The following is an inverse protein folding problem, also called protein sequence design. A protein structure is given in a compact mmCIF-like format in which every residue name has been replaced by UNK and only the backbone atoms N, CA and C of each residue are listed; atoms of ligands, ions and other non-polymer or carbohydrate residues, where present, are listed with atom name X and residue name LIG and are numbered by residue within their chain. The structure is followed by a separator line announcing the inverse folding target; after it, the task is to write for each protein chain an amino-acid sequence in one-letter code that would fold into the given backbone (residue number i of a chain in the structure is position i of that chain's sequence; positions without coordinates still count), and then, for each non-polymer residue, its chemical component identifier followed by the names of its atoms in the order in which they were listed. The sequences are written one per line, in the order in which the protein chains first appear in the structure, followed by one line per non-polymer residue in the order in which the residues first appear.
data_IF_017358868456
#
_entry.id   IF_017358868456
#
_cell.length_a   1.000
_cell.length_b   1.000
_cell.length_c   1.000
_cell.angle_alpha   90.00
_cell.angle_beta   90.00
_cell.angle_gamma   90.00
#
_symmetry.space_group_name_H-M   'P 1'
#
loop_
_entity.id
_entity.type
_entity.pdbx_description
1 polymer ?
#
# COMPACT_ATOMS: atom_id res chain seq x y z
N UNK A 1 -46.98 -63.83 8.76
CA UNK A 1 -48.58 -64.31 8.60
C UNK A 1 -48.87 -64.30 7.01
N UNK A 2 -48.28 -65.24 6.14
CA UNK A 2 -48.91 -66.09 5.85
C UNK A 2 -49.97 -65.39 3.96
N UNK A 3 -49.76 -65.57 2.83
CA UNK A 3 -50.26 -66.54 2.15
C UNK A 3 -51.32 -65.55 1.70
N UNK A 4 -51.93 -65.72 0.32
CA UNK A 4 -51.54 -66.71 -0.73
C UNK A 4 -51.76 -65.76 -2.16
N UNK A 5 -51.34 -66.20 -3.62
CA UNK A 5 -51.76 -67.03 -4.59
C UNK A 5 -53.08 -66.62 -5.20
N UNK A 6 -53.87 -67.05 -6.32
CA UNK A 6 -53.27 -67.12 -7.54
C UNK A 6 -54.63 -66.72 -8.72
N UNK A 7 -54.11 -66.17 -10.00
CA UNK A 7 -53.93 -67.10 -10.84
C UNK A 7 -54.24 -66.60 -12.32
N UNK A 8 -53.59 -66.68 -13.45
CA UNK A 8 -53.55 -67.30 -14.89
C UNK A 8 -54.89 -66.79 -16.19
N UNK A 9 -54.24 -65.88 -16.97
CA UNK A 9 -54.88 -66.45 -18.72
C UNK A 9 -53.54 -65.69 -19.38
N UNK A 10 -52.46 -65.84 -19.85
CA UNK A 10 -52.32 -67.26 -20.93
C UNK A 10 -53.10 -66.89 -22.83
N UNK A 11 -52.35 -65.97 -23.49
CA UNK A 11 -52.44 -66.08 -24.65
C UNK A 11 -51.19 -65.91 -25.53
N UNK A 12 -50.93 -66.41 -26.62
CA UNK A 12 -49.98 -67.16 -27.19
C UNK A 12 -49.33 -66.32 -28.47
N UNK A 13 -48.76 -65.75 -28.85
CA UNK A 13 -48.12 -65.19 -29.82
C UNK A 13 -46.97 -65.43 -30.36
N UNK A 14 -46.82 -66.25 -31.24
CA UNK A 14 -45.38 -66.29 -31.64
C UNK A 14 -45.29 -65.48 -33.32
N UNK A 15 -44.38 -64.85 -33.20
CA UNK A 15 -43.74 -64.23 -34.83
C UNK A 15 -42.17 -64.65 -34.56
N UNK A 16 -41.71 -65.04 -35.43
CA UNK A 16 -40.08 -65.37 -36.36
C UNK A 16 -40.05 -64.39 -36.54
N UNK A 17 -38.41 -63.96 -36.45
CA UNK A 17 -37.70 -62.34 -36.77
C UNK A 17 -36.34 -62.66 -36.75
N UNK A 18 -35.73 -63.05 -37.62
CA UNK A 18 -34.35 -62.63 -38.51
C UNK A 18 -33.19 -62.57 -37.08
N UNK A 19 -32.03 -63.28 -36.96
CA UNK A 19 -30.89 -63.70 -36.09
C UNK A 19 -29.98 -62.52 -37.58
N UNK A 20 -29.76 -61.28 -37.33
CA UNK A 20 -28.54 -60.53 -37.78
C UNK A 20 -27.48 -60.86 -37.29
N UNK A 21 -26.51 -61.62 -37.57
CA UNK A 21 -24.95 -61.47 -36.64
C UNK A 21 -24.43 -60.01 -36.73
N UNK A 22 -24.34 -59.00 -35.61
CA UNK A 22 -23.51 -57.66 -36.02
C UNK A 22 -22.41 -58.63 -35.25
N UNK A 23 -21.01 -57.71 -35.77
CA UNK A 23 -20.13 -58.19 -34.57
C UNK A 23 -19.94 -57.18 -34.04
N UNK A 24 -20.14 -57.97 -32.97
CA UNK A 24 -18.70 -57.09 -30.94
C UNK A 24 -17.67 -56.36 -31.75
N UNK A 25 -17.56 -55.50 -31.78
CA UNK A 25 -16.30 -54.55 -31.87
C UNK A 25 -16.81 -54.21 -30.39
N UNK A 26 -14.87 -54.58 -30.25
CA UNK A 26 -14.17 -54.39 -28.67
C UNK A 26 -13.92 -53.05 -28.82
N UNK A 27 -14.78 -51.55 -28.18
CA UNK A 27 -14.07 -50.66 -27.79
C UNK A 27 -13.28 -50.90 -26.75
N UNK A 28 -11.88 -50.40 -26.96
CA UNK A 28 -11.35 -50.15 -26.09
C UNK A 28 -11.80 -48.92 -25.42
N UNK A 29 -11.74 -48.45 -24.08
CA UNK A 29 -12.18 -47.34 -23.74
C UNK A 29 -10.49 -46.78 -23.69
N UNK A 30 -10.40 -45.94 -24.06
CA UNK A 30 -8.72 -45.05 -24.16
C UNK A 30 -9.54 -44.89 -22.48
N UNK A 31 -8.68 -44.95 -21.65
CA UNK A 31 -8.53 -44.21 -20.41
C UNK A 31 -8.10 -42.54 -20.46
N UNK A 32 -9.35 -41.94 -20.81
CA UNK A 32 -8.92 -40.43 -20.56
C UNK A 32 -8.31 -40.37 -19.03
N UNK A 33 -6.49 -40.20 -19.11
CA UNK A 33 -6.07 -39.66 -18.33
C UNK A 33 -6.93 -38.20 -17.16
N UNK A 34 -6.88 -38.44 -16.59
CA UNK A 34 -7.53 -37.32 -15.41
C UNK A 34 -6.42 -35.90 -16.12
N UNK A 35 -6.86 -34.89 -16.24
CA UNK A 35 -6.51 -33.65 -16.95
C UNK A 35 -5.87 -33.17 -15.82
N UNK A 36 -4.73 -33.38 -15.20
CA UNK A 36 -3.95 -32.88 -14.22
C UNK A 36 -4.44 -30.94 -14.01
N UNK A 37 -4.98 -30.55 -13.19
CA UNK A 37 -5.40 -28.86 -13.24
C UNK A 37 -3.77 -28.57 -13.85
N UNK A 38 -4.13 -27.80 -14.60
CA UNK A 38 -3.61 -26.88 -15.07
C UNK A 38 -2.76 -25.89 -14.16
N UNK A 39 -1.61 -25.80 -13.25
CA UNK A 39 -0.59 -24.87 -12.87
C UNK A 39 -1.09 -23.44 -13.40
N UNK A 40 -1.10 -22.33 -12.83
CA UNK A 40 -1.23 -21.28 -13.15
C UNK A 40 -0.19 -21.12 -13.87
N UNK A 41 -0.10 -21.01 -15.08
CA UNK A 41 1.12 -20.53 -16.20
C UNK A 41 1.42 -18.98 -15.84
N UNK A 42 2.94 -18.96 -15.54
CA UNK A 42 3.53 -17.60 -15.63
C UNK A 42 3.61 -17.13 -17.14
N UNK A 43 3.14 -15.37 -17.06
CA UNK A 43 3.05 -14.87 -18.84
C UNK A 43 4.51 -14.27 -18.65
N UNK A 44 5.21 -13.99 -19.63
CA UNK A 44 6.20 -13.38 -19.24
C UNK A 44 6.09 -12.88 -21.05
N UNK A 45 6.50 -10.94 -20.67
CA UNK A 45 6.37 -9.89 -22.15
C UNK A 45 7.59 -9.09 -22.13
N UNK A 46 7.91 -8.91 -23.23
CA UNK A 46 9.48 -8.10 -23.52
C UNK A 46 8.47 -6.29 -23.77
N UNK A 47 8.72 -5.94 -23.17
CA UNK A 47 8.65 -4.29 -23.35
C UNK A 47 9.86 -3.29 -24.09
N UNK A 48 9.01 -2.72 -25.08
CA UNK A 48 9.87 -2.03 -25.65
C UNK A 48 9.96 -0.50 -25.15
N UNK A 49 11.47 0.18 -24.89
CA UNK A 49 11.39 1.68 -24.69
C UNK A 49 11.64 1.81 -23.06
N UNK A 50 12.38 0.34 -22.79
CA UNK A 50 12.83 0.55 -21.13
C UNK A 50 14.55 1.21 -21.29
N UNK A 51 14.19 2.28 -20.22
CA UNK A 51 15.41 2.73 -19.77
C UNK A 51 16.12 1.82 -18.85
N UNK A 52 17.40 1.57 -19.16
CA UNK A 52 18.21 0.77 -18.09
C UNK A 52 18.70 1.94 -16.61
N UNK A 53 18.28 1.26 -15.86
CA UNK A 53 18.14 2.01 -14.16
C UNK A 53 18.78 1.26 -13.50
N UNK A 54 19.31 -0.06 -13.31
CA UNK A 54 19.92 -1.24 -13.22
C UNK A 54 19.31 -1.33 -11.45
N UNK A 55 17.82 -1.93 -11.74
CA UNK A 55 16.87 -2.17 -10.56
C UNK A 55 16.22 -2.89 -11.02
N UNK A 56 15.31 -3.40 -10.59
CA UNK A 56 13.57 -3.40 -11.38
C UNK A 56 12.78 -3.09 -10.25
N UNK A 57 11.17 -3.30 -10.79
CA UNK A 57 10.07 -2.88 -10.48
C UNK A 57 8.94 -3.77 -10.15
N UNK A 58 8.55 -3.66 -8.91
CA UNK A 58 6.76 -4.62 -8.61
C UNK A 58 5.71 -4.04 -8.53
N UNK A 59 4.54 -4.39 -9.01
CA UNK A 59 3.19 -3.63 -9.39
C UNK A 59 2.04 -4.96 -9.07
N UNK A 60 1.02 -4.62 -8.32
CA UNK A 60 0.62 -3.30 -7.06
C UNK A 60 1.81 -3.62 -6.32
N UNK A 61 2.36 -2.43 -5.42
CA UNK A 61 2.71 -2.49 -4.10
C UNK A 61 1.71 -3.05 -2.86
N UNK A 62 0.47 -2.79 -2.92
CA UNK A 62 -0.34 -2.92 -1.71
C UNK A 62 -1.13 -3.85 -2.46
N UNK A 63 -1.81 -5.05 -1.92
CA UNK A 63 -3.60 -5.57 -2.18
C UNK A 63 -4.20 -5.27 -1.08
N UNK A 64 -5.43 -5.03 -1.25
CA UNK A 64 -6.35 -4.78 0.15
C UNK A 64 -7.73 -6.16 -0.35
N UNK A 65 -8.04 -7.01 0.42
CA UNK A 65 -8.40 -8.24 -0.23
C UNK A 65 -9.41 -8.76 1.04
N UNK A 66 -10.92 -8.40 0.35
CA UNK A 66 -11.94 -9.15 1.66
C UNK A 66 -12.32 -10.45 1.36
N UNK A 67 -11.94 -11.21 2.12
CA UNK A 67 -12.07 -12.83 1.86
C UNK A 67 -12.76 -13.50 3.04
N UNK A 68 -13.37 -14.79 2.43
CA UNK A 68 -14.30 -15.21 3.51
C UNK A 68 -13.11 -16.62 3.80
N UNK A 69 -13.45 -17.51 5.01
CA UNK A 69 -12.88 -18.50 5.47
C UNK A 69 -13.13 -19.85 4.48
N UNK A 70 -12.17 -20.15 3.88
CA UNK A 70 -12.03 -21.64 2.72
C UNK A 70 -12.06 -20.43 1.50
N UNK A 71 -12.05 -19.44 1.24
CA UNK A 71 -12.10 -19.03 -0.11
C UNK A 71 -10.62 -18.79 -0.94
N UNK A 72 -10.54 -18.96 -2.40
CA UNK A 72 -9.18 -19.38 -3.06
C UNK A 72 -8.96 -18.00 -3.96
N UNK A 73 -8.36 -17.58 -4.23
CA UNK A 73 -8.06 -16.03 -5.18
C UNK A 73 -6.64 -16.26 -5.84
N UNK A 74 -6.43 -15.63 -6.94
CA UNK A 74 -5.45 -15.78 -7.84
C UNK A 74 -5.22 -14.19 -7.46
N UNK A 75 -4.07 -13.75 -7.23
CA UNK A 75 -3.48 -12.19 -7.05
C UNK A 75 -2.60 -12.13 -8.34
N UNK A 76 -2.37 -11.39 -9.03
CA UNK A 76 -1.33 -11.26 -10.29
C UNK A 76 -0.05 -10.23 -9.80
N UNK A 77 0.96 -10.70 -9.63
CA UNK A 77 1.93 -9.79 -9.37
C UNK A 77 2.70 -9.55 -10.33
N UNK A 78 3.33 -7.99 -10.97
CA UNK A 78 3.79 -7.54 -12.06
C UNK A 78 5.58 -7.44 -11.81
N UNK A 79 6.76 -8.00 -12.42
CA UNK A 79 7.64 -7.93 -11.80
C UNK A 79 8.51 -7.21 -13.27
N UNK A 80 9.04 -5.96 -13.50
CA UNK A 80 9.57 -5.53 -14.51
C UNK A 80 11.17 -5.45 -14.03
N UNK A 81 12.18 -5.80 -15.12
CA UNK A 81 13.36 -5.55 -15.03
C UNK A 81 13.74 -4.70 -15.84
N UNK A 82 14.54 -3.60 -15.21
CA UNK A 82 15.30 -2.61 -15.81
C UNK A 82 16.74 -2.43 -16.36
N UNK A 83 17.39 -3.89 -15.11
CA UNK A 83 18.79 -4.42 -15.61
C UNK A 83 19.35 -4.45 -16.78
N UNK A 84 20.05 -4.07 -16.21
CA UNK A 84 20.68 -4.77 -18.23
C UNK A 84 21.18 -5.70 -18.27
N UNK A 85 21.70 -6.28 -17.51
CA UNK A 85 21.98 -8.18 -17.71
C UNK A 85 20.86 -8.58 -17.44
N UNK A 86 20.86 -9.91 -18.01
CA UNK A 86 19.67 -11.31 -17.75
C UNK A 86 20.39 -11.41 -16.46
N UNK A 87 19.26 -11.54 -15.25
CA UNK A 87 19.26 -11.55 -13.38
C UNK A 87 18.40 -12.49 -13.15
N UNK A 88 18.68 -13.33 -12.59
CA UNK A 88 17.80 -14.13 -11.41
C UNK A 88 16.96 -13.81 -10.17
N UNK A 89 15.73 -14.40 -10.08
CA UNK A 89 15.25 -13.60 -9.07
C UNK A 89 14.50 -14.64 -8.30
N UNK A 90 14.46 -14.04 -6.76
CA UNK A 90 13.97 -15.65 -6.27
C UNK A 90 12.31 -14.50 -5.27
N UNK A 91 11.58 -15.55 -5.20
CA UNK A 91 10.53 -15.24 -4.60
C UNK A 91 10.92 -15.49 -3.35
N UNK A 92 9.69 -14.92 -1.74
CA UNK A 92 9.61 -15.08 -0.56
C UNK A 92 8.59 -14.60 -0.17
N UNK A 93 8.09 -15.61 0.85
CA UNK A 93 6.67 -14.49 1.97
C UNK A 93 7.45 -14.55 3.13
N UNK A 94 6.71 -13.47 3.84
CA UNK A 94 7.32 -13.05 4.98
C UNK A 94 6.34 -11.71 5.79
N UNK A 95 5.77 -12.72 6.95
CA UNK A 95 5.10 -11.75 7.40
C UNK A 95 5.60 -10.55 8.03
N UNK A 96 4.58 -9.36 8.52
CA UNK A 96 5.08 -8.43 8.37
C UNK A 96 4.02 -8.07 9.87
N UNK A 97 4.60 -7.01 10.76
CA UNK A 97 3.60 -6.25 11.94
C UNK A 97 4.15 -4.50 12.30
N UNK A 98 3.00 -4.15 12.81
CA UNK A 98 3.51 -2.65 13.00
C UNK A 98 4.41 -2.76 14.31
N UNK A 99 4.77 -1.46 14.49
CA UNK A 99 5.88 -1.47 15.74
C UNK A 99 5.15 -0.51 16.87
N UNK A 100 5.30 -0.78 18.05
CA UNK A 100 5.07 0.07 19.11
C UNK A 100 4.97 1.55 18.87
N UNK A 101 6.52 1.91 18.28
CA UNK A 101 6.77 3.38 18.13
C UNK A 101 6.19 3.70 16.66
N UNK A 102 5.20 4.55 17.06
CA UNK A 102 4.06 5.05 15.74
C UNK A 102 4.58 5.79 14.58
N UNK A 103 6.21 6.26 14.92
CA UNK A 103 7.02 6.65 13.76
C UNK A 103 7.91 5.90 12.72
N UNK A 104 7.97 4.55 13.63
CA UNK A 104 8.63 3.05 12.61
C UNK A 104 7.54 2.28 11.60
N UNK A 105 8.71 2.23 11.01
CA UNK A 105 7.67 1.54 9.58
C UNK A 105 7.83 0.19 9.84
N UNK A 106 6.68 -0.44 9.10
CA UNK A 106 6.45 -1.85 9.04
C UNK A 106 7.56 -2.78 9.29
N UNK A 107 7.80 -3.61 10.34
CA UNK A 107 9.00 -4.77 10.49
C UNK A 107 8.10 -6.33 10.14
N UNK A 108 9.47 -6.30 8.86
CA UNK A 108 9.22 -7.70 8.58
C UNK A 108 9.74 -8.94 9.12
N UNK A 109 9.44 -10.39 9.41
CA UNK A 109 9.65 -11.14 10.34
C UNK A 109 10.72 -12.29 9.63
N UNK A 110 11.05 -12.08 8.37
CA UNK A 110 11.81 -13.24 7.99
C UNK A 110 10.86 -14.80 7.93
N UNK A 111 11.47 -15.86 8.71
CA UNK A 111 11.29 -17.00 8.95
C UNK A 111 10.39 -16.79 10.32
N UNK A 112 10.29 -15.89 10.90
CA UNK A 112 8.99 -15.55 11.76
C UNK A 112 7.79 -15.78 11.45
N UNK A 113 6.86 -15.71 12.41
CA UNK A 113 5.75 -16.12 12.40
C UNK A 113 4.91 -14.46 13.02
N UNK A 114 4.38 -13.76 12.53
CA UNK A 114 3.02 -12.71 12.90
C UNK A 114 2.14 -12.97 14.25
N UNK A 115 1.61 -12.17 14.96
CA UNK A 115 0.13 -12.71 15.87
C UNK A 115 -0.89 -13.30 14.69
N UNK A 116 -0.86 -12.44 13.63
CA UNK A 116 -1.86 -12.06 12.46
C UNK A 116 -1.49 -13.04 11.03
N UNK A 117 -1.00 -14.18 11.14
CA UNK A 117 0.05 -14.71 10.09
C UNK A 117 -0.77 -14.85 8.81
N UNK A 118 -0.65 -15.02 7.77
CA UNK A 118 -1.01 -15.34 6.84
C UNK A 118 0.09 -15.98 5.64
N UNK A 119 0.97 -16.30 5.86
CA UNK A 119 2.17 -16.22 5.15
C UNK A 119 2.30 -17.80 4.02
N UNK A 120 1.67 -19.11 5.18
CA UNK A 120 1.49 -20.20 4.98
C UNK A 120 0.21 -20.01 3.79
N UNK A 121 -0.50 -19.29 3.34
CA UNK A 121 -1.90 -18.76 2.62
C UNK A 121 -1.27 -19.22 1.53
N UNK A 122 -0.34 -18.63 0.73
CA UNK A 122 0.49 -18.02 0.09
C UNK A 122 1.22 -19.01 -1.07
N UNK A 123 0.87 -19.31 -2.41
CA UNK A 123 1.35 -20.30 -3.01
C UNK A 123 1.78 -19.14 -4.71
N UNK A 124 2.80 -18.89 -4.42
CA UNK A 124 3.46 -17.87 -5.69
C UNK A 124 3.49 -19.48 -6.94
N UNK A 125 3.35 -18.90 -7.97
CA UNK A 125 3.10 -19.72 -9.16
C UNK A 125 5.10 -20.59 -9.52
N UNK A 126 5.68 -19.74 -9.68
CA UNK A 126 7.54 -20.26 -9.51
C UNK A 126 7.90 -19.40 -8.40
N UNK A 127 8.66 -19.96 -7.70
CA UNK A 127 9.55 -19.08 -6.59
C UNK A 127 10.72 -18.69 -6.99
N UNK A 128 11.18 -19.21 -8.22
CA UNK A 128 12.83 -18.59 -9.00
C UNK A 128 12.20 -18.29 -10.31
N UNK A 129 13.02 -17.62 -10.62
CA UNK A 129 12.09 -16.91 -12.51
C UNK A 129 13.80 -16.10 -12.92
N UNK A 130 13.68 -16.38 -14.29
CA UNK A 130 15.16 -15.17 -14.69
C UNK A 130 14.61 -14.12 -15.97
N UNK A 131 14.67 -13.05 -15.38
CA UNK A 131 14.34 -11.68 -16.60
C UNK A 131 15.69 -11.03 -17.40
N UNK A 132 15.42 -11.39 -18.63
CA UNK A 132 16.37 -10.18 -19.43
C UNK A 132 15.94 -8.60 -19.02
N UNK A 133 16.46 -8.04 -19.52
CA UNK A 133 16.56 -6.24 -19.59
C UNK A 133 15.15 -5.94 -20.60
N UNK A 134 13.87 -5.41 -19.74
CA UNK A 134 12.32 -4.79 -20.29
C UNK A 134 11.72 -6.14 -20.54
N UNK A 135 11.96 -7.27 -19.69
CA UNK A 135 10.72 -8.28 -19.85
C UNK A 135 10.14 -8.06 -18.09
N UNK A 136 8.91 -8.78 -18.23
CA UNK A 136 7.78 -8.27 -17.49
C UNK A 136 7.32 -9.62 -17.25
N UNK A 137 7.27 -9.93 -16.12
CA UNK A 137 6.65 -11.06 -15.81
C UNK A 137 5.62 -11.20 -14.62
N UNK A 138 4.29 -11.41 -14.99
CA UNK A 138 3.22 -11.73 -14.69
C UNK A 138 3.10 -12.40 -13.56
N UNK A 139 3.68 -12.68 -12.61
CA UNK A 139 3.46 -13.83 -11.39
C UNK A 139 2.14 -14.42 -10.78
N UNK A 140 1.50 -15.45 -10.88
CA UNK A 140 0.27 -15.31 -10.64
C UNK A 140 0.42 -15.79 -9.13
N UNK A 141 0.10 -15.10 -7.87
CA UNK A 141 0.24 -15.84 -6.58
C UNK A 141 -1.12 -16.20 -6.02
N UNK A 142 -1.54 -17.54 -5.96
CA UNK A 142 -2.79 -18.12 -5.49
C UNK A 142 -2.58 -17.68 -3.61
N UNK A 143 -3.98 -17.37 -2.66
CA UNK A 143 -4.00 -17.29 -2.30
C UNK A 143 -4.89 -18.20 -1.36
N UNK A 144 -4.60 -18.95 -0.49
CA UNK A 144 -6.31 -20.42 0.38
C UNK A 144 -6.58 -19.82 1.48
N UNK A 145 -7.52 -19.05 1.89
CA UNK A 145 -7.78 -19.17 3.08
C UNK A 145 -8.18 -20.50 3.85
N UNK A 146 -7.50 -20.50 4.98
CA UNK A 146 -7.98 -22.09 5.87
C UNK A 146 -9.59 -21.77 6.46
N UNK A 147 -10.10 -22.99 6.94
CA UNK A 147 -11.61 -23.00 7.01
C UNK A 147 -11.34 -22.28 8.61
N UNK A 148 -10.71 -22.66 9.29
CA UNK A 148 -10.59 -22.25 10.53
C UNK A 148 -9.55 -20.93 11.24
N UNK A 149 -9.45 -20.18 9.85
CA UNK A 149 -8.97 -18.61 9.87
C UNK A 149 -9.72 -17.42 10.95
N UNK A 150 -9.11 -16.51 11.94
CA UNK A 150 -9.56 -15.97 12.79
C UNK A 150 -10.38 -14.61 11.87
N UNK A 151 -11.09 -14.06 12.17
CA UNK A 151 -11.77 -13.25 11.73
C UNK A 151 -11.12 -12.11 11.75
N UNK A 152 -10.81 -11.38 10.45
CA UNK A 152 -10.30 -9.38 10.49
C UNK A 152 -9.20 -9.56 10.03
N UNK A 153 -8.03 -8.78 10.28
CA UNK A 153 -6.76 -8.63 9.43
C UNK A 153 -6.07 -10.19 9.91
N UNK A 154 -5.12 -10.36 8.53
CA UNK A 154 -4.20 -10.66 8.72
C UNK A 154 -3.22 -10.28 7.24
N UNK A 155 -1.86 -10.27 7.43
CA UNK A 155 -0.67 -9.75 7.17
C UNK A 155 0.31 -10.32 6.36
N UNK A 156 0.97 -10.41 5.38
CA UNK A 156 1.71 -10.77 4.43
C UNK A 156 2.32 -9.95 3.36
N UNK A 157 3.49 -10.19 3.14
CA UNK A 157 4.35 -9.78 1.74
C UNK A 157 5.18 -10.66 0.90
N UNK A 158 4.85 -10.52 -0.13
CA UNK A 158 5.30 -11.06 -1.30
C UNK A 158 6.78 -10.20 -1.82
N UNK A 159 7.78 -10.98 -1.51
CA UNK A 159 9.21 -10.56 -1.53
C UNK A 159 9.77 -10.74 -2.49
N UNK A 160 10.44 -10.17 -3.83
CA UNK A 160 11.20 -10.21 -5.11
C UNK A 160 12.64 -9.77 -4.52
N UNK A 161 13.43 -10.62 -4.74
CA UNK A 161 15.07 -10.39 -4.72
C UNK A 161 15.63 -10.72 -6.02
N UNK A 162 16.71 -9.97 -6.14
CA UNK A 162 17.75 -10.51 -7.30
C UNK A 162 18.97 -11.52 -6.46
N UNK A 163 18.83 -12.00 -7.27
CA UNK A 163 20.42 -13.44 -6.85
C UNK A 163 21.49 -13.02 -7.82
N UNK A 164 22.21 -12.60 -7.12
CA UNK A 164 23.54 -12.51 -7.92
C UNK A 164 24.53 -13.49 -8.63
N UNK A 165 25.13 -13.21 -9.60
CA UNK A 165 25.77 -14.67 -10.32
C UNK A 165 27.21 -14.84 -9.93
N UNK A 166 27.61 -15.77 -9.43
CA UNK A 166 28.98 -15.90 -8.76
C UNK A 166 30.28 -15.38 -9.37
N UNK A 167 29.88 -14.89 -11.22
CA UNK A 167 31.27 -14.55 -11.27
C UNK A 167 31.60 -12.97 -11.07
N UNK A 168 31.20 -12.35 -10.09
CA UNK A 168 31.95 -11.39 -9.70
C UNK A 168 32.75 -11.13 -8.69
N UNK A 169 33.79 -11.86 -9.30
CA UNK A 169 34.99 -12.11 -8.33
C UNK A 169 35.92 -10.64 -8.91
N UNK A 170 35.93 -9.29 -8.95
CA UNK A 170 36.20 -8.20 -9.03
C UNK A 170 35.93 -7.79 -7.70
N UNK A 171 36.60 -6.50 -6.89
CA UNK A 171 36.28 -5.97 -5.75
C UNK A 171 34.79 -4.55 -6.21
N UNK A 172 33.90 -5.65 -6.61
CA UNK A 172 32.55 -4.85 -6.86
C UNK A 172 31.71 -4.89 -5.98
N UNK A 173 31.05 -3.65 -5.15
CA UNK A 173 29.73 -3.78 -4.75
C UNK A 173 28.64 -4.71 -5.46
N UNK A 174 28.54 -6.05 -5.26
CA UNK A 174 27.02 -6.60 -5.19
C UNK A 174 26.13 -5.73 -4.83
N UNK A 175 25.43 -5.57 -5.66
CA UNK A 175 23.69 -4.38 -5.40
C UNK A 175 22.48 -6.21 -5.29
N UNK A 176 22.70 -6.89 -4.05
CA UNK A 176 21.23 -7.58 -3.47
C UNK A 176 19.93 -6.63 -3.93
N UNK A 177 19.11 -6.42 -4.92
CA UNK A 177 17.87 -5.55 -4.42
C UNK A 177 16.69 -6.27 -3.97
N UNK A 178 16.03 -6.05 -3.00
CA UNK A 178 14.91 -6.94 -2.44
C UNK A 178 13.44 -5.61 -2.72
N UNK A 179 12.83 -6.10 -3.41
CA UNK A 179 11.30 -5.21 -2.98
C UNK A 179 10.00 -6.02 -2.82
N UNK A 180 9.42 -5.88 -2.02
CA UNK A 180 7.85 -6.02 -1.40
C UNK A 180 6.56 -5.43 -2.16
N UNK A 181 5.47 -6.63 -2.16
CA UNK A 181 4.25 -6.08 -2.18
C UNK A 181 3.41 -6.31 -0.97
N UNK A 182 2.52 -5.88 -0.22
CA UNK A 182 2.12 -5.83 0.70
C UNK A 182 0.84 -6.01 0.76
N UNK A 183 -0.24 -7.50 1.34
CA UNK A 183 -1.16 -7.78 1.19
C UNK A 183 -1.38 -7.58 2.70
N UNK A 184 -2.86 -7.18 2.52
CA UNK A 184 -3.79 -6.90 3.76
C UNK A 184 -4.82 -7.76 3.70
N UNK A 185 -5.33 -9.04 4.42
CA UNK A 185 -6.48 -10.14 3.92
C UNK A 185 -7.12 -9.34 5.40
N UNK A 186 -8.47 -9.23 4.88
CA UNK A 186 -9.43 -8.78 5.91
C UNK A 186 -10.38 -10.35 5.61
N UNK A 187 -10.27 -11.27 6.80
CA UNK A 187 -11.41 -12.22 6.76
C UNK A 187 -12.79 -11.65 7.36
N UNK A 188 -13.83 -11.91 6.57
CA UNK A 188 -14.93 -11.45 7.04
C UNK A 188 -16.15 -12.25 6.90
N UNK A 189 -16.87 -12.28 7.66
CA UNK A 189 -18.33 -13.21 8.27
C UNK A 189 -18.52 -13.14 9.47
N UNK A 190 -17.56 -12.66 10.35
CA UNK A 190 -18.75 -12.95 12.13
C UNK A 190 -18.28 -10.98 12.24
N UNK A 191 -18.62 -10.85 13.80
CA UNK A 191 -18.51 -10.12 14.73
C UNK A 191 -17.08 -9.52 14.05
N UNK A 192 -16.88 -8.51 13.65
CA UNK A 192 -15.46 -7.77 13.64
C UNK A 192 -15.70 -6.63 14.45
N UNK A 193 -14.27 -6.23 14.90
CA UNK A 193 -14.33 -4.95 15.98
C UNK A 193 -14.11 -3.91 15.16
N UNK A 194 -14.47 -2.50 15.06
CA UNK A 194 -14.03 -1.94 14.18
C UNK A 194 -13.95 -0.01 15.62
N UNK A 195 -12.82 0.20 15.40
CA UNK A 195 -12.32 0.50 16.43
C UNK A 195 -11.01 2.00 16.61
N UNK A 196 -11.15 2.86 16.12
CA UNK A 196 -10.13 3.86 15.26
C UNK A 196 -10.30 5.57 16.02
N UNK A 197 -9.31 5.45 16.69
CA UNK A 197 -9.17 6.99 17.05
C UNK A 197 -8.22 8.44 16.67
N UNK A 198 -8.70 9.30 16.04
CA UNK A 198 -7.04 10.52 16.14
C UNK A 198 -6.50 10.37 17.67
N UNK A 199 -5.44 9.88 18.27
CA UNK A 199 -4.93 10.19 19.41
C UNK A 199 -4.25 11.47 19.45
N UNK A 200 -3.47 11.78 18.94
CA UNK A 200 -2.81 12.83 18.72
C UNK A 200 -2.98 13.62 17.44
N UNK A 201 -2.72 15.28 17.53
CA UNK A 201 -2.44 16.06 16.21
C UNK A 201 -1.50 17.18 17.03
N UNK A 202 -0.19 17.47 16.33
CA UNK A 202 0.76 18.19 16.44
C UNK A 202 1.45 18.75 15.81
N UNK A 203 2.10 19.94 16.08
CA UNK A 203 3.34 20.35 14.84
C UNK A 203 4.50 19.78 15.12
N UNK A 204 5.26 19.37 14.35
CA UNK A 204 7.07 19.65 15.08
C UNK A 204 7.58 20.08 15.15
N UNK A 205 7.21 21.27 14.88
CA UNK A 205 8.09 22.53 16.25
C UNK A 205 6.69 23.35 16.57
N UNK A 206 6.89 24.43 17.72
CA UNK A 206 6.07 25.18 18.14
C UNK A 206 6.48 26.73 17.46
N UNK A 207 7.87 26.88 17.01
CA UNK A 207 7.95 27.86 16.29
C UNK A 207 8.81 27.91 14.98
N UNK A 208 8.63 28.47 13.59
CA UNK A 208 9.37 27.81 12.99
C UNK A 208 10.05 29.26 11.96
N UNK A 209 11.06 29.00 12.02
CA UNK A 209 11.55 30.35 10.98
C UNK A 209 11.70 30.15 9.37
N UNK A 210 10.94 29.33 8.79
CA UNK A 210 10.95 28.98 7.28
C UNK A 210 9.68 28.24 7.30
N UNK A 211 9.36 27.90 6.10
CA UNK A 211 8.43 27.00 5.24
C UNK A 211 9.36 25.90 5.26
N UNK A 212 8.73 24.63 4.66
CA UNK A 212 7.68 23.61 4.97
C UNK A 212 7.52 23.83 6.62
N UNK A 213 6.12 23.61 7.02
CA UNK A 213 5.54 23.19 8.31
C UNK A 213 4.92 21.38 8.39
N UNK A 214 4.83 20.90 9.14
CA UNK A 214 4.76 19.96 9.34
C UNK A 214 4.11 19.12 10.61
N UNK A 215 2.95 19.09 10.05
CA UNK A 215 2.03 18.19 10.97
C UNK A 215 1.86 17.10 11.14
N UNK A 216 1.55 16.26 12.30
CA UNK A 216 2.03 14.98 12.71
C UNK A 216 0.51 14.48 13.21
N UNK A 217 -0.13 13.25 12.37
CA UNK A 217 -1.56 13.16 12.67
C UNK A 217 -0.98 11.42 13.58
N UNK A 218 -1.09 11.22 14.78
CA UNK A 218 -1.03 9.80 15.34
C UNK A 218 -2.54 9.33 15.26
N UNK A 219 -2.90 8.27 14.58
CA UNK A 219 -3.79 7.60 14.67
C UNK A 219 -4.24 5.97 15.34
N UNK A 220 -5.03 5.84 15.96
CA UNK A 220 -4.61 4.22 16.67
C UNK A 220 -5.50 3.78 16.73
N UNK A 221 -5.38 2.19 16.03
CA UNK A 221 -6.21 1.48 15.90
C UNK A 221 -6.61 0.28 16.52
N UNK A 222 -7.60 0.06 17.31
CA UNK A 222 -7.83 -0.57 18.72
C UNK A 222 -8.98 -1.78 18.34
N UNK A 223 -9.59 -1.55 16.69
CA UNK A 223 -9.83 -2.75 15.99
C UNK A 223 -9.51 -3.98 15.88
N UNK A 224 -10.16 -4.82 14.86
CA UNK A 224 -9.84 -6.59 14.42
C UNK A 224 -9.42 -6.07 12.38
N UNK A 225 -9.84 -5.27 12.21
CA UNK A 225 -8.90 -4.67 10.93
C UNK A 225 -8.44 -3.18 10.51
N UNK A 226 -7.99 -3.46 9.54
CA UNK A 226 -7.17 -1.96 9.46
C UNK A 226 -8.00 -1.14 9.22
N UNK A 227 -6.95 -0.20 9.26
CA UNK A 227 -8.47 1.44 8.88
C UNK A 227 -7.57 2.35 7.99
N UNK A 228 -8.41 3.05 7.55
CA UNK A 228 -8.15 3.79 6.14
C UNK A 228 -8.44 5.31 6.92
N UNK A 229 -8.00 6.01 7.41
CA UNK A 229 -8.12 7.11 8.31
C UNK A 229 -8.20 8.49 6.78
N UNK A 230 -8.60 9.96 6.89
CA UNK A 230 -8.20 11.09 5.70
C UNK A 230 -8.95 11.67 6.13
N UNK A 231 -8.67 12.80 5.28
CA UNK A 231 -9.45 14.01 5.96
C UNK A 231 -8.23 15.45 5.69
N UNK A 232 -8.37 16.95 6.37
CA UNK A 232 -8.06 17.83 5.66
C UNK A 232 -7.24 18.34 7.52
N UNK A 233 -6.54 19.28 7.10
CA UNK A 233 -6.17 20.04 8.23
C UNK A 233 -6.29 21.73 7.71
N UNK A 234 -7.46 22.75 8.54
CA UNK A 234 -7.42 23.77 8.18
C UNK A 234 -6.92 24.52 9.50
N UNK A 235 -5.72 25.71 8.24
CA UNK A 235 -4.93 26.38 9.20
C UNK A 235 -5.83 27.83 9.04
N UNK A 236 -5.91 28.67 10.29
CA UNK A 236 -6.89 29.64 10.51
C UNK A 236 -5.37 30.49 11.33
N UNK A 237 -5.50 31.95 10.55
CA UNK A 237 -4.63 33.01 11.44
C UNK A 237 -5.14 33.55 12.88
N UNK A 238 -4.76 34.34 13.14
CA UNK A 238 -4.99 35.08 14.78
C UNK A 238 -6.22 35.63 14.83
N UNK A 239 -6.79 35.71 13.53
CA UNK A 239 -8.28 36.30 13.61
C UNK A 239 -9.62 35.32 13.46
N UNK A 240 -9.10 34.13 13.33
CA UNK A 240 -9.78 33.12 13.10
C UNK A 240 -10.07 32.72 11.33
N UNK A 241 -9.30 33.58 11.10
CA UNK A 241 -10.19 33.27 9.47
C UNK A 241 -9.09 32.30 8.67
N UNK A 242 -9.81 31.42 8.40
CA UNK A 242 -9.14 30.37 7.40
C UNK A 242 -8.18 30.93 6.16
N UNK A 243 -7.03 30.54 6.55
CA UNK A 243 -6.05 31.00 5.78
C UNK A 243 -5.62 29.69 4.40
N UNK A 244 -5.74 28.28 4.95
CA UNK A 244 -5.45 27.43 4.03
C UNK A 244 -6.45 26.33 4.40
N UNK A 245 -6.00 25.37 3.40
CA UNK A 245 -6.70 23.80 3.82
C UNK A 245 -5.64 23.16 3.34
N UNK A 246 -5.17 22.10 4.03
CA UNK A 246 -3.92 21.20 3.57
C UNK A 246 -4.52 19.38 3.73
N UNK A 247 -4.52 19.05 2.60
CA UNK A 247 -5.43 17.24 2.34
C UNK A 247 -4.25 16.91 3.33
N UNK A 248 -5.16 16.11 3.78
CA UNK A 248 -4.73 14.41 4.56
C UNK A 248 -5.13 13.66 3.46
N UNK A 249 -4.60 13.05 2.65
CA UNK A 249 -4.30 11.54 1.89
C UNK A 249 -4.61 10.54 3.51
N UNK A 250 -5.46 9.92 2.76
CA UNK A 250 -5.73 8.09 2.88
C UNK A 250 -4.38 7.48 4.13
N UNK A 251 -4.26 6.65 4.44
CA UNK A 251 -3.23 6.08 5.21
C UNK A 251 -3.68 4.89 6.07
N UNK A 252 -2.88 3.63 5.86
CA UNK A 252 -3.50 2.25 6.72
C UNK A 252 -2.98 1.89 7.97
N UNK A 253 -3.40 1.86 8.94
CA UNK A 253 -3.53 1.50 10.46
C UNK A 253 -3.76 0.64 10.43
N UNK A 254 -3.23 -0.25 11.11
CA UNK A 254 -3.52 -1.92 10.94
C UNK A 254 -4.15 -2.07 12.59
N UNK A 255 -4.82 -3.64 12.53
CA UNK A 255 -5.17 -3.84 13.59
C UNK A 255 -4.28 -4.01 15.06
N UNK A 256 -5.09 -3.66 16.02
CA UNK A 256 -4.40 -3.55 17.04
C UNK A 256 -2.94 -2.18 17.40
N UNK A 257 -3.41 -1.34 16.29
CA UNK A 257 -1.88 -0.73 15.51
C UNK A 257 -2.10 0.53 16.05
N UNK A 258 -0.78 1.86 16.07
CA UNK A 258 -0.68 2.91 16.14
C UNK A 258 0.12 3.49 15.26
N UNK A 259 -0.31 4.42 13.84
CA UNK A 259 0.36 5.01 13.18
C UNK A 259 0.42 6.43 12.81
N UNK A 260 1.90 7.38 12.75
CA UNK A 260 1.33 8.63 12.23
C UNK A 260 1.49 8.61 11.15
N UNK A 261 0.89 9.86 10.87
CA UNK A 261 0.88 10.40 8.94
C UNK A 261 1.47 11.57 9.07
N UNK A 262 2.07 12.30 8.09
CA UNK A 262 2.33 13.88 8.26
C UNK A 262 1.83 14.55 7.14
N UNK A 263 1.72 15.51 7.42
CA UNK A 263 1.12 16.60 6.63
C UNK A 263 1.85 17.65 6.32
N UNK A 264 2.05 18.40 4.96
CA UNK A 264 3.04 19.40 5.02
C UNK A 264 2.32 20.73 4.55
N UNK A 265 2.28 21.96 5.15
CA UNK A 265 2.13 23.55 4.51
C UNK A 265 3.13 24.19 4.16
N UNK A 266 3.20 24.80 2.84
CA UNK A 266 3.99 25.06 2.61
C UNK A 266 3.41 26.62 1.61
N UNK A 267 2.75 27.54 2.93
CA UNK A 267 2.04 28.89 2.44
C UNK A 267 3.15 29.67 1.41
N UNK A 268 2.55 30.56 0.67
CA UNK A 268 3.25 31.47 -0.04
C UNK A 268 4.19 32.96 1.12
N UNK A 269 3.26 32.98 1.60
CA UNK A 269 3.42 33.87 3.04
C UNK A 269 3.09 33.43 4.54
N UNK A 270 3.78 33.37 5.64
CA UNK A 270 2.90 33.26 6.82
C UNK A 270 3.80 34.21 7.76
N UNK A 271 3.32 34.32 8.53
CA UNK A 271 3.87 35.36 10.03
C UNK A 271 3.16 35.72 11.01
N UNK A 272 3.24 35.63 12.31
CA UNK A 272 2.63 35.34 13.47
C UNK A 272 2.57 33.68 13.65
N UNK A 273 0.99 34.41 14.79
CA UNK A 273 0.33 32.75 15.47
C UNK A 273 -0.66 32.13 14.51
N UNK A 274 -0.49 30.97 14.05
CA UNK A 274 -1.65 30.26 13.22
C UNK A 274 -2.09 29.26 14.35
N UNK A 275 -3.61 28.45 14.06
CA UNK A 275 -4.44 27.36 14.80
C UNK A 275 -4.63 26.40 13.72
N UNK A 276 -4.17 25.63 13.66
CA UNK A 276 -4.29 23.96 12.69
C UNK A 276 -5.40 23.19 13.77
N UNK A 277 -6.39 22.98 12.46
CA UNK A 277 -7.32 21.98 13.36
C UNK A 277 -7.62 20.98 12.10
N UNK A 278 -7.32 19.69 12.69
CA UNK A 278 -7.20 18.46 11.98
C UNK A 278 -8.78 17.73 11.97
N UNK A 279 -9.31 17.51 11.00
CA UNK A 279 -10.90 16.89 10.75
C UNK A 279 -10.54 16.09 9.90
N UNK A 280 -10.65 14.71 11.03
CA UNK A 280 -9.96 12.96 10.61
C UNK A 280 -11.03 12.42 10.27
N UNK A 281 -11.74 11.76 9.28
CA UNK A 281 -12.60 10.71 8.82
C UNK A 281 -11.99 9.37 9.81
N UNK A 282 -12.47 8.56 10.07
CA UNK A 282 -12.20 7.23 10.76
C UNK A 282 -12.20 6.09 9.60
N UNK A 283 -12.57 6.76 8.27
CA UNK A 283 -12.88 5.75 7.48
C UNK A 283 -14.15 4.56 7.83
N UNK A 284 -14.46 4.56 8.35
CA UNK A 284 -16.19 3.84 8.87
C UNK A 284 -17.41 4.82 9.51
N UNK A 285 -17.89 4.35 9.20
CA UNK A 285 -19.32 4.93 10.16
C UNK A 285 -19.94 6.37 10.09
N UNK A 286 -18.68 7.34 9.17
CA UNK A 286 -18.78 8.98 9.14
C UNK A 286 -18.15 9.50 10.08
N UNK A 287 -17.77 8.97 10.99
CA UNK A 287 -17.01 9.50 12.45
C UNK A 287 -15.87 10.16 12.21
N UNK A 288 -16.16 11.30 12.48
CA UNK A 288 -15.05 12.11 12.19
C UNK A 288 -14.26 12.45 13.82
N UNK A 289 -13.07 12.92 13.88
CA UNK A 289 -12.03 13.32 15.21
C UNK A 289 -11.67 14.56 14.57
N UNK A 290 -12.05 15.96 16.15
CA UNK A 290 -11.11 16.68 15.49
C UNK A 290 -10.04 17.72 16.59
N UNK A 291 -9.28 17.78 16.47
CA UNK A 291 -8.25 18.05 17.25
C UNK A 291 -7.06 18.58 16.83
N UNK A 292 -6.75 19.86 17.90
CA UNK A 292 -6.38 21.26 17.19
C UNK A 292 -4.80 21.45 17.93
N UNK A 293 -3.86 22.38 17.09
CA UNK A 293 -3.01 22.61 17.41
C UNK A 293 -2.79 23.94 17.35
N UNK A 294 -1.67 24.44 17.79
CA UNK A 294 -1.12 26.04 17.32
C UNK A 294 0.37 26.02 17.82
N UNK A 295 0.57 27.35 16.15
CA UNK A 295 1.91 27.47 16.47
C UNK A 295 2.26 28.82 15.65
N UNK A 296 3.94 29.35 15.67
CA UNK A 296 4.31 30.58 15.42
C UNK A 296 5.06 30.64 14.16
N UNK A 297 5.10 31.19 13.17
CA UNK A 297 5.76 31.63 12.06
C UNK A 297 6.59 32.95 12.42
N UNK A 298 8.07 32.62 12.01
CA UNK A 298 8.82 34.08 12.19
C UNK A 298 9.73 34.06 11.28
N UNK A 299 9.84 35.12 10.42
CA UNK A 299 10.52 34.47 9.23
C UNK A 299 11.79 35.69 9.43
N UNK A 300 12.27 35.08 10.18
CA UNK A 300 13.80 36.56 11.28
C UNK A 300 14.88 36.77 10.24
N UNK A 301 15.24 35.84 9.03
CA UNK A 301 15.72 35.84 7.90
C UNK A 301 15.01 37.26 7.25
N UNK A 302 14.38 37.45 6.52
CA UNK A 302 13.22 38.27 6.15
C UNK A 302 13.07 39.69 7.14
N UNK A 303 12.64 39.09 8.27
CA UNK A 303 12.48 40.47 9.30
C UNK A 303 14.20 40.68 9.10
N UNK A 304 14.74 40.53 9.35
CA UNK A 304 16.46 41.11 9.75
C UNK A 304 16.79 41.57 8.42
N UNK A 305 16.56 41.70 7.00
CA UNK A 305 16.87 42.07 5.84
C UNK A 305 15.86 43.30 6.01
N UNK A 306 14.59 43.00 6.09
CA UNK A 306 13.73 44.44 6.15
C UNK A 306 14.32 45.12 6.92
N UNK A 307 14.67 44.94 8.25
CA UNK A 307 15.37 46.01 9.22
C UNK A 307 16.61 46.71 8.77
N UNK A 308 17.55 46.09 8.54
CA UNK A 308 18.83 45.93 7.86
C UNK A 308 18.88 47.16 7.13
N UNK A 309 17.50 47.08 5.57
CA UNK A 309 17.37 47.93 4.77
C UNK A 309 16.67 48.80 5.31
N UNK A 310 15.98 49.04 6.17
CA UNK A 310 15.51 50.58 6.89
C UNK A 310 16.48 51.27 7.58
N UNK A 311 17.33 50.56 8.06
CA UNK A 311 18.41 51.16 8.91
C UNK A 311 19.55 51.77 7.65
N UNK A 312 19.43 51.06 6.84
CA UNK A 312 21.01 51.75 5.55
C UNK A 312 20.19 52.66 4.97
N UNK A 313 19.05 52.78 4.76
CA UNK A 313 17.71 53.63 4.33
C UNK A 313 18.00 55.04 4.96
N UNK A 314 17.87 54.69 6.20
CA UNK A 314 17.77 55.66 7.05
C UNK A 314 19.56 56.85 7.29
N UNK A 315 20.32 56.11 7.13
CA UNK A 315 21.37 56.38 7.06
C UNK A 315 21.71 57.14 5.74
N UNK A 316 21.79 56.55 4.58
CA UNK A 316 21.84 56.86 3.25
C UNK A 316 20.78 58.49 3.35
N UNK A 317 19.65 58.56 3.94
CA UNK A 317 19.01 59.61 4.02
C UNK A 317 19.18 60.83 4.65
N UNK A 318 20.15 60.34 6.04
CA UNK A 318 21.08 61.28 6.69
C UNK A 318 22.25 61.87 6.10
N UNK A 319 23.16 60.94 5.26
CA UNK A 319 23.91 61.59 4.61
C UNK A 319 23.86 62.07 3.53
N UNK A 320 22.53 61.97 2.91
CA UNK A 320 22.22 63.21 1.58
C UNK A 320 22.29 64.48 2.33
N UNK A 321 21.28 64.83 3.70
CA UNK A 321 20.70 65.85 4.67
C UNK A 321 21.81 66.54 4.64
N UNK A 322 23.03 65.73 5.10
CA UNK A 322 23.98 66.43 5.87
C UNK A 322 24.89 67.13 4.69
N UNK A 323 25.34 66.83 3.77
CA UNK A 323 25.77 66.50 2.33
C UNK A 323 25.39 67.81 1.37
N UNK A 324 23.87 68.18 1.48
CA UNK A 324 23.40 68.75 0.22
C UNK A 324 22.81 70.37 0.90
N UNK A 325 23.34 71.65 1.18
CA UNK A 325 22.70 72.77 1.49
C UNK A 325 22.17 73.17 0.28
N UNK A 326 20.56 73.23 0.52
CA UNK A 326 19.41 73.41 -0.48
C UNK A 326 20.20 75.07 -0.68
N UNK A 327 20.33 75.67 -1.37
CA UNK A 327 20.81 77.15 -1.62
C UNK A 327 19.52 77.60 -2.15
N UNK A 328 18.73 78.15 -1.82
CA UNK A 328 17.89 78.93 -2.62
C UNK A 328 18.02 80.21 -3.14
N UNK A 329 17.91 80.14 -4.25
CA UNK A 329 18.51 81.10 -4.99
C UNK A 329 17.29 82.11 -4.51
N UNK A 330 17.72 83.33 -4.46
CA UNK A 330 17.40 84.92 -4.60
C UNK A 330 16.95 85.02 -5.48
N UNK A 331 15.46 85.65 -5.60
CA UNK A 331 14.73 85.91 -6.67
C UNK A 331 15.20 87.68 -6.34
N UNK A 332 15.93 88.29 -7.19
CA UNK A 332 16.01 90.04 -7.14
C UNK A 332 14.82 90.58 -7.24
#
# INVERSE_FOLDING_TARGET
MNKKRLSQSVCFGMILGLFLTTPVTLVHAEEENPVEPKSPQVKIEQLEGVEVRNDFSIGPTKFTLDLKPSEEIVAELQITSRIEKETDFEVGVEDFTSQEDPEKYTKFLGEEKSQFSSKEWFAPAVWEFTLKHGERIFLPVKITVPKDAEFGDHYSAVFVKTVPKEDEKGTGITLSSRVGSLFLLSIGDGEVKTAGELASFKTSKKVYGSWPMTFELNFKNQGDVHLTPFGKIIVSNLFGKTVDQVTVKDWVVLRSSSRTQRAVWEPGFAFGKYTASAQIERGYNNLTDVKTTTFYVLPVKILGGVLGGLIALAILVKFFTAKFEIKRKKTI
#
